data_IF_685432650348
#
_entry.id   IF_685432650348
#
_cell.length_a   1.000
_cell.length_b   1.000
_cell.length_c   1.000
_cell.angle_alpha   90.00
_cell.angle_beta   90.00
_cell.angle_gamma   90.00
#
_symmetry.space_group_name_H-M   'P 1'
#
loop_
_entity.id
_entity.type
_entity.pdbx_description
1 polymer ?
#
# COMPACT_ATOMS: atom_id res chain seq x y z
N UNK A 1 0.09 5.35 12.52
CA UNK A 1 1.18 4.90 13.52
C UNK A 1 1.67 5.06 11.61
N UNK A 2 2.35 6.04 11.56
CA UNK A 2 3.40 6.57 9.67
C UNK A 2 4.50 5.46 9.78
N UNK A 3 4.56 4.18 9.64
CA UNK A 3 5.94 3.32 9.11
C UNK A 3 6.83 4.21 8.02
N UNK A 4 7.40 4.61 8.75
CA UNK A 4 8.34 5.44 8.01
C UNK A 4 10.15 4.24 7.16
N UNK A 5 9.90 3.26 7.73
CA UNK A 5 10.75 2.08 6.62
C UNK A 5 10.34 1.91 5.63
N UNK A 6 8.71 2.06 5.53
CA UNK A 6 8.12 1.81 4.13
C UNK A 6 9.09 2.48 2.90
N UNK A 7 9.14 1.65 1.91
CA UNK A 7 9.72 2.19 0.13
C UNK A 7 8.48 3.62 0.14
N UNK A 8 9.52 4.66 -0.57
CA UNK A 8 9.05 5.16 -1.19
C UNK A 8 7.85 5.01 -2.03
N UNK A 9 6.25 5.82 -2.28
CA UNK A 9 6.10 4.80 -3.54
C UNK A 9 6.86 5.15 -4.68
N UNK A 10 6.61 4.30 -5.97
CA UNK A 10 7.65 4.21 -6.98
C UNK A 10 6.60 5.29 -7.82
N UNK A 11 5.13 6.01 -7.15
CA UNK A 11 4.72 6.92 -8.17
C UNK A 11 5.76 8.15 -8.50
N UNK A 12 6.03 8.88 -6.80
CA UNK A 12 7.14 9.84 -7.14
C UNK A 12 8.60 10.04 -7.39
N UNK A 13 8.95 8.77 -8.10
CA UNK A 13 10.49 8.34 -8.82
C UNK A 13 9.96 8.46 -10.30
N UNK A 14 8.56 7.95 -10.83
CA UNK A 14 8.49 8.49 -12.47
C UNK A 14 8.88 9.79 -13.05
N UNK A 15 9.71 9.51 -14.21
CA UNK A 15 10.14 11.02 -14.93
C UNK A 15 8.94 11.79 -14.81
N UNK A 16 7.76 11.54 -15.45
CA UNK A 16 6.59 12.04 -15.77
C UNK A 16 5.99 13.03 -14.39
N UNK A 17 5.99 12.52 -13.16
CA UNK A 17 5.49 13.24 -12.16
C UNK A 17 6.61 14.16 -11.66
N UNK A 18 8.00 13.99 -11.55
CA UNK A 18 9.37 14.36 -11.39
C UNK A 18 9.06 15.95 -11.84
N UNK A 19 8.69 15.59 -13.65
CA UNK A 19 8.52 17.24 -14.55
C UNK A 19 7.56 17.94 -13.72
N UNK A 20 6.26 17.05 -13.53
CA UNK A 20 4.87 17.66 -13.01
C UNK A 20 5.03 18.52 -12.04
N UNK A 21 6.35 17.95 -11.12
CA UNK A 21 6.54 18.27 -9.78
C UNK A 21 7.07 19.72 -9.85
N UNK A 22 8.05 19.54 -10.98
CA UNK A 22 9.15 20.84 -10.92
C UNK A 22 8.12 21.93 -11.46
N UNK A 23 7.58 21.80 -12.77
CA UNK A 23 7.04 22.44 -12.95
C UNK A 23 5.53 23.16 -12.44
N UNK A 24 5.10 22.15 -11.90
CA UNK A 24 4.21 22.83 -10.59
C UNK A 24 4.79 23.91 -9.49
N UNK A 25 6.14 24.03 -9.16
CA UNK A 25 6.82 23.97 -8.24
C UNK A 25 7.25 25.61 -8.47
N UNK A 26 7.83 25.94 -9.88
CA UNK A 26 8.35 26.70 -10.44
C UNK A 26 7.53 27.60 -11.02
N UNK A 27 5.93 27.33 -11.39
CA UNK A 27 4.87 28.31 -11.18
C UNK A 27 4.30 28.69 -9.72
N UNK A 28 4.64 27.42 -8.82
CA UNK A 28 3.98 28.39 -7.54
C UNK A 28 5.05 29.25 -7.36
N UNK A 29 6.34 28.85 -6.98
CA UNK A 29 7.02 29.87 -6.68
C UNK A 29 7.30 31.30 -7.30
N UNK A 30 6.92 31.52 -8.60
CA UNK A 30 6.66 32.62 -9.22
C UNK A 30 5.51 33.83 -8.85
N UNK A 31 4.43 33.06 -8.67
CA UNK A 31 3.48 33.53 -7.84
C UNK A 31 3.39 33.99 -6.45
N UNK A 32 4.66 33.09 -5.83
CA UNK A 32 4.56 33.30 -4.04
C UNK A 32 5.27 34.43 -4.23
N UNK A 33 6.32 34.44 -4.69
CA UNK A 33 7.37 35.44 -4.65
C UNK A 33 6.31 37.04 -5.63
N UNK A 34 6.18 36.86 -6.24
CA UNK A 34 4.83 38.32 -6.95
C UNK A 34 4.32 38.38 -5.90
N UNK A 35 2.94 37.55 -5.17
CA UNK A 35 2.46 37.96 -4.60
C UNK A 35 2.32 38.46 -3.12
N UNK A 36 3.69 37.59 -2.45
CA UNK A 36 3.98 37.63 -0.45
C UNK A 36 4.82 38.56 -0.76
N UNK A 37 5.82 38.86 -1.46
CA UNK A 37 7.23 39.25 -1.53
C UNK A 37 7.95 39.04 -0.30
N UNK A 38 8.13 37.69 0.13
CA UNK A 38 8.40 37.22 1.37
C UNK A 38 10.14 37.57 1.82
N UNK A 39 10.99 37.81 1.09
CA UNK A 39 12.27 38.42 1.16
C UNK A 39 12.34 39.58 0.92
N UNK A 40 11.07 40.70 1.02
CA UNK A 40 11.44 41.97 1.45
C UNK A 40 11.49 42.60 -0.19
N UNK A 41 11.00 42.22 -1.25
CA UNK A 41 11.58 43.15 -2.20
C UNK A 41 10.72 44.37 -2.58
N UNK A 42 9.66 44.51 -1.83
CA UNK A 42 8.94 45.46 -1.78
C UNK A 42 9.86 46.74 -0.59
N UNK A 43 10.56 46.67 -0.30
CA UNK A 43 11.44 48.11 0.55
C UNK A 43 12.15 47.39 -0.31
N UNK A 44 12.70 47.15 -0.80
CA UNK A 44 14.44 47.20 -1.57
C UNK A 44 14.18 47.55 -3.09
N UNK A 45 13.26 48.18 -3.77
CA UNK A 45 12.81 48.47 -5.24
C UNK A 45 11.52 49.02 -4.88
N UNK A 46 11.30 51.22 -4.58
CA UNK A 46 10.77 51.94 -4.88
C UNK A 46 10.67 51.65 -6.42
N UNK A 47 9.76 50.50 -7.67
CA UNK A 47 10.14 50.91 -8.34
C UNK A 47 9.01 49.81 -9.20
N UNK A 48 8.47 50.42 -10.12
CA UNK A 48 7.35 49.67 -11.53
C UNK A 48 7.01 48.52 -11.07
N UNK A 49 5.67 48.09 -11.21
CA UNK A 49 5.33 46.46 -11.32
C UNK A 49 6.05 45.72 -12.16
N UNK A 50 6.82 46.43 -13.14
CA UNK A 50 7.91 45.30 -14.06
C UNK A 50 8.90 45.13 -13.71
N UNK A 51 9.27 45.98 -13.67
CA UNK A 51 10.94 45.72 -13.06
C UNK A 51 11.19 44.69 -11.65
N UNK A 52 10.04 44.91 -10.66
CA UNK A 52 9.94 43.60 -9.78
C UNK A 52 9.36 42.50 -9.96
N UNK A 53 8.59 42.12 -11.16
CA UNK A 53 8.79 41.05 -12.04
C UNK A 53 9.74 40.41 -12.95
N UNK A 54 10.52 41.32 -13.18
CA UNK A 54 11.78 40.71 -13.67
C UNK A 54 12.95 40.62 -12.98
N UNK A 55 13.05 41.30 -12.25
CA UNK A 55 13.94 40.70 -10.72
C UNK A 55 13.88 39.79 -9.86
N UNK A 56 12.15 39.18 -10.00
CA UNK A 56 12.00 38.32 -8.82
C UNK A 56 11.62 37.18 -10.20
N UNK A 57 11.40 36.96 -11.00
CA UNK A 57 11.68 36.16 -12.36
C UNK A 57 13.12 35.21 -12.23
N UNK A 58 14.17 36.47 -12.42
CA UNK A 58 15.63 36.05 -12.21
C UNK A 58 15.88 35.21 -11.02
N UNK A 59 15.60 35.53 -10.15
CA UNK A 59 15.53 34.91 -8.60
C UNK A 59 14.78 33.74 -8.60
N UNK A 60 13.85 33.32 -9.09
CA UNK A 60 12.95 32.63 -8.90
C UNK A 60 13.52 31.19 -9.71
N UNK A 61 14.30 31.71 -11.11
CA UNK A 61 15.09 31.29 -12.59
C UNK A 61 15.99 30.44 -11.39
N UNK A 62 16.60 31.11 -10.57
CA UNK A 62 17.88 30.25 -10.36
C UNK A 62 17.50 30.08 -9.20
N UNK A 63 16.29 29.83 -8.04
CA UNK A 63 16.03 29.03 -7.08
C UNK A 63 15.36 27.37 -7.58
N UNK A 64 14.57 27.78 -8.90
CA UNK A 64 13.72 26.16 -9.60
C UNK A 64 15.01 25.65 -10.45
N UNK A 65 16.34 26.25 -10.57
CA UNK A 65 17.38 25.94 -11.42
C UNK A 65 18.21 24.75 -10.21
N UNK A 66 19.10 25.68 -8.23
CA UNK A 66 19.07 24.65 -7.89
C UNK A 66 18.27 23.40 -7.28
N UNK A 67 16.89 23.96 -7.71
CA UNK A 67 16.01 22.30 -7.27
C UNK A 67 16.36 21.15 -8.19
N UNK A 68 16.18 21.44 -9.43
CA UNK A 68 16.38 20.88 -10.64
C UNK A 68 17.75 19.89 -10.64
N UNK A 69 19.17 21.44 -10.37
CA UNK A 69 20.49 20.39 -10.20
C UNK A 69 19.93 19.43 -8.78
N UNK A 70 19.43 19.86 -7.41
CA UNK A 70 19.25 18.83 -6.71
C UNK A 70 18.83 17.81 -6.94
N UNK A 71 17.94 17.49 -7.53
CA UNK A 71 17.24 16.14 -8.47
C UNK A 71 17.48 15.62 -9.26
N UNK A 72 18.54 15.94 -10.13
CA UNK A 72 19.64 15.61 -10.80
C UNK A 72 20.19 14.68 -10.35
N UNK A 73 20.96 15.59 -9.32
CA UNK A 73 21.77 14.52 -8.39
C UNK A 73 21.30 13.71 -7.39
N UNK A 74 20.09 13.77 -7.12
CA UNK A 74 19.26 12.58 -6.36
C UNK A 74 18.59 11.37 -7.44
N UNK A 75 18.69 11.46 -8.60
CA UNK A 75 18.21 10.90 -9.65
C UNK A 75 19.15 10.03 -10.17
N UNK A 76 20.44 10.82 -10.20
CA UNK A 76 22.14 9.90 -10.75
C UNK A 76 22.60 9.23 -9.42
N UNK A 77 22.67 9.85 -8.23
CA UNK A 77 23.40 9.15 -7.32
C UNK A 77 22.56 7.72 -6.19
N UNK A 78 21.48 7.43 -6.95
CA UNK A 78 20.99 6.29 -6.30
C UNK A 78 20.51 5.82 -7.81
N UNK A 79 20.45 5.19 -8.73
CA UNK A 79 19.94 4.54 -9.80
C UNK A 79 20.53 3.04 -9.45
N UNK A 80 19.80 2.58 -8.38
CA UNK A 80 19.68 1.19 -7.80
C UNK A 80 19.60 0.71 -6.81
N UNK A 81 19.44 1.67 -5.69
CA UNK A 81 18.78 1.50 -4.14
C UNK A 81 17.54 1.79 -4.00
N UNK A 82 16.08 0.97 -3.63
CA UNK A 82 15.17 1.78 -3.06
C UNK A 82 15.00 2.63 -1.92
N UNK A 83 14.56 4.25 -2.24
CA UNK A 83 14.68 4.86 -1.11
C UNK A 83 13.71 4.73 0.29
N UNK A 84 14.16 4.74 1.17
CA UNK A 84 13.20 4.43 2.33
C UNK A 84 12.86 6.11 2.58
N UNK A 85 11.54 6.09 2.82
CA UNK A 85 10.96 7.42 3.13
C UNK A 85 11.99 8.39 4.05
N UNK A 86 12.18 8.01 5.21
CA UNK A 86 13.04 9.07 5.91
C UNK A 86 14.48 9.65 5.16
N UNK A 87 14.98 8.73 4.05
CA UNK A 87 16.17 9.31 3.10
C UNK A 87 15.48 10.50 2.24
N UNK A 88 14.29 10.04 1.60
CA UNK A 88 13.93 11.60 1.07
C UNK A 88 13.55 12.65 2.09
N UNK A 89 12.85 12.09 3.00
CA UNK A 89 12.25 13.72 4.23
C UNK A 89 14.17 13.95 4.35
N UNK A 90 15.18 13.49 4.99
CA UNK A 90 16.24 14.26 5.01
C UNK A 90 16.82 15.05 3.70
N UNK A 91 16.49 13.70 2.62
CA UNK A 91 16.70 15.05 1.42
C UNK A 91 16.31 16.48 1.35
N UNK A 92 15.08 16.40 1.19
CA UNK A 92 14.72 17.72 0.94
C UNK A 92 14.66 18.74 2.14
N UNK A 93 14.96 18.23 3.30
CA UNK A 93 15.70 19.03 4.94
C UNK A 93 16.77 20.09 4.14
N UNK A 94 17.60 19.28 3.29
CA UNK A 94 18.93 19.57 2.94
C UNK A 94 18.73 20.20 1.93
N UNK A 95 18.14 20.00 1.30
CA UNK A 95 17.28 21.31 -0.58
C UNK A 95 16.85 22.05 0.41
N UNK A 96 15.83 22.29 1.17
CA UNK A 96 15.34 24.11 1.75
C UNK A 96 16.67 24.42 2.46
N UNK A 97 17.62 23.65 3.37
CA UNK A 97 18.62 24.39 4.03
C UNK A 97 19.85 24.94 3.38
N UNK A 98 20.21 24.39 2.01
CA UNK A 98 21.02 25.18 0.90
C UNK A 98 20.57 25.95 0.55
N UNK A 99 19.22 25.71 -0.20
CA UNK A 99 18.82 26.83 -0.91
C UNK A 99 18.37 27.90 0.05
N UNK A 100 17.74 28.46 1.57
CA UNK A 100 18.18 29.10 2.52
C UNK A 100 18.99 29.78 2.50
N UNK A 101 20.44 29.08 2.89
CA UNK A 101 21.74 29.53 2.85
C UNK A 101 21.97 30.35 1.26
N UNK A 102 22.13 29.56 0.30
CA UNK A 102 22.28 30.57 -1.01
C UNK A 102 21.57 31.62 -1.05
N UNK A 103 20.53 31.94 -0.82
CA UNK A 103 19.31 33.14 -0.94
C UNK A 103 19.98 33.83 0.45
N UNK A 104 20.58 33.59 1.57
CA UNK A 104 21.19 34.38 2.76
C UNK A 104 22.25 34.91 2.17
N UNK A 105 23.18 33.99 1.91
CA UNK A 105 24.49 34.60 0.78
C UNK A 105 24.18 35.47 -0.17
N UNK A 106 23.25 35.00 -1.27
CA UNK A 106 22.46 36.26 -2.35
C UNK A 106 22.45 37.77 -1.48
N UNK A 107 21.48 37.65 -0.45
CA UNK A 107 21.22 38.99 0.06
C UNK A 107 22.32 39.75 0.29
N UNK A 108 23.28 39.32 1.43
CA UNK A 108 24.01 39.31 1.91
C UNK A 108 25.44 40.09 1.03
N UNK A 109 25.70 39.51 0.10
CA UNK A 109 26.97 39.79 -0.66
C UNK A 109 26.61 40.51 -1.85
N UNK A 110 24.92 40.28 -2.44
CA UNK A 110 24.86 41.59 -3.99
C UNK A 110 23.89 42.43 -3.55
N UNK A 111 23.16 42.40 -2.69
CA UNK A 111 22.53 43.29 -2.06
C UNK A 111 22.75 44.06 -0.79
N UNK A 112 23.86 44.01 -0.24
CA UNK A 112 24.62 44.44 0.81
C UNK A 112 23.64 44.83 2.24
N UNK A 113 22.84 43.92 2.72
CA UNK A 113 21.94 43.97 3.60
C UNK A 113 22.73 44.16 5.15
N UNK A 114 22.14 45.26 5.80
CA UNK A 114 22.89 45.16 7.18
C UNK A 114 22.34 44.67 8.35
N UNK A 115 21.38 43.71 8.40
CA UNK A 115 20.86 43.25 9.42
C UNK A 115 21.76 41.61 9.42
N UNK A 116 21.65 41.40 10.40
CA UNK A 116 22.46 40.28 11.14
C UNK A 116 22.18 38.69 10.46
N UNK A 117 23.65 38.05 10.01
CA UNK A 117 23.34 36.76 9.37
C UNK A 117 22.30 36.04 9.62
N UNK A 118 22.10 35.49 11.11
CA UNK A 118 20.97 34.47 11.49
C UNK A 118 19.71 34.83 11.39
N UNK A 119 19.59 35.64 11.57
CA UNK A 119 17.94 36.42 11.38
C UNK A 119 17.80 36.05 9.91
N UNK A 120 18.58 37.14 9.04
CA UNK A 120 18.10 36.61 7.64
C UNK A 120 18.57 35.32 7.02
N UNK A 121 19.19 34.01 7.69
CA UNK A 121 19.41 33.13 7.80
C UNK A 121 17.85 32.13 8.01
N UNK A 122 17.08 32.73 9.20
CA UNK A 122 15.87 31.89 9.55
C UNK A 122 14.78 32.19 9.07
N UNK A 123 14.47 33.74 8.96
CA UNK A 123 14.06 34.12 7.54
C UNK A 123 13.90 33.57 5.92
N UNK A 124 15.03 33.45 5.45
CA UNK A 124 15.19 33.04 4.22
C UNK A 124 14.98 31.44 4.07
N UNK A 125 15.19 30.74 5.07
CA UNK A 125 14.86 29.24 5.62
C UNK A 125 13.49 29.25 5.70
N UNK A 126 13.03 29.92 6.54
CA UNK A 126 11.47 29.55 6.79
C UNK A 126 10.63 30.24 5.54
N UNK A 127 10.96 31.02 4.70
CA UNK A 127 9.98 31.39 3.30
C UNK A 127 10.48 30.38 2.04
N UNK A 128 11.86 30.16 1.93
CA UNK A 128 12.17 28.44 1.03
C UNK A 128 11.03 27.45 1.43
N UNK A 129 11.53 27.16 3.02
CA UNK A 129 10.58 26.38 3.52
C UNK A 129 8.81 26.49 2.94
N UNK A 130 8.56 27.20 3.07
CA UNK A 130 7.20 27.54 2.45
C UNK A 130 7.00 27.40 0.97
N UNK A 131 7.88 28.30 0.47
CA UNK A 131 7.60 28.23 -1.62
C UNK A 131 7.73 26.55 -1.62
N UNK A 132 8.66 25.58 -1.31
CA UNK A 132 9.04 24.43 -1.45
C UNK A 132 7.96 23.48 -0.87
N UNK A 133 7.49 22.88 0.70
CA UNK A 133 7.08 22.07 1.42
C UNK A 133 5.68 22.02 0.78
N UNK A 134 4.98 23.34 0.77
CA UNK A 134 3.71 23.75 0.07
C UNK A 134 3.16 23.16 -1.34
N UNK A 135 3.80 23.55 -2.71
CA UNK A 135 3.46 22.35 -3.51
C UNK A 135 3.96 21.18 -3.32
N UNK A 136 5.14 20.86 -2.88
CA UNK A 136 5.24 18.93 -2.11
C UNK A 136 4.46 18.29 -1.39
N UNK A 137 4.14 19.11 -0.66
CA UNK A 137 2.03 18.59 -0.15
C UNK A 137 1.39 18.33 -0.54
N UNK A 138 1.21 19.11 -1.46
CA UNK A 138 0.01 19.05 -2.32
C UNK A 138 0.04 18.24 -3.10
N UNK A 139 1.07 18.13 -3.77
CA UNK A 139 1.16 17.12 -4.90
C UNK A 139 1.61 15.50 -4.54
N UNK A 140 1.88 15.78 -3.40
CA UNK A 140 2.39 14.17 -2.17
C UNK A 140 1.08 13.97 -2.75
N UNK A 141 0.42 14.62 -1.81
CA UNK A 141 -1.35 14.02 -1.48
C UNK A 141 -1.98 14.02 -2.72
N UNK A 142 -1.85 14.83 -4.04
CA UNK A 142 -2.51 14.46 -5.36
C UNK A 142 -2.31 13.23 -5.85
N UNK A 143 -0.74 12.92 -5.87
CA UNK A 143 -0.56 11.39 -6.27
C UNK A 143 -0.84 10.30 -5.24
N UNK A 144 -0.52 10.43 -4.04
CA UNK A 144 -1.36 9.76 -3.37
C UNK A 144 -2.94 9.15 -3.30
N UNK A 145 -3.51 10.16 -3.63
CA UNK A 145 -4.77 10.09 -4.06
C UNK A 145 -5.31 9.42 -5.36
N UNK A 146 -4.57 9.74 -6.36
CA UNK A 146 -4.42 9.16 -8.07
C UNK A 146 -4.24 7.73 -7.76
N UNK A 147 -3.17 7.46 -6.88
CA UNK A 147 -2.62 5.58 -6.78
C UNK A 147 -3.74 5.01 -6.27
N UNK A 148 -4.51 5.61 -5.39
CA UNK A 148 -5.74 5.20 -4.33
C UNK A 148 -6.19 4.91 -5.36
N UNK A 149 -7.34 5.75 -6.00
CA UNK A 149 -8.15 5.49 -7.06
C UNK A 149 -8.18 4.48 -8.25
N UNK A 150 -6.42 4.72 -8.50
CA UNK A 150 -6.23 3.52 -9.76
C UNK A 150 -6.11 2.46 -9.26
N UNK A 151 -5.66 1.84 -7.81
CA UNK A 151 -6.05 0.95 -7.14
C UNK A 151 -7.10 -0.11 -7.11
N UNK A 152 -8.00 1.19 -6.64
CA UNK A 152 -9.70 1.09 -6.40
C UNK A 152 -10.13 0.86 -7.59
N UNK A 153 -10.15 1.14 -8.50
CA UNK A 153 -10.75 1.35 -10.26
C UNK A 153 -10.05 0.23 -10.39
N UNK A 154 -8.92 -0.04 -10.14
CA UNK A 154 -8.48 -2.03 -10.47
C UNK A 154 -9.06 -3.06 -9.70
N UNK A 155 -9.01 -2.65 -8.50
CA UNK A 155 -9.95 -3.78 -7.44
C UNK A 155 -11.48 -3.77 -8.34
N UNK A 156 -12.20 -2.59 -8.56
CA UNK A 156 -13.32 -2.30 -8.95
C UNK A 156 -13.84 -3.26 -10.27
N UNK A 157 -12.41 -2.78 -11.27
CA UNK A 157 -12.44 -3.86 -12.54
C UNK A 157 -12.16 -5.03 -12.54
N UNK A 158 -11.30 -5.42 -11.85
CA UNK A 158 -10.79 -6.30 -11.11
C UNK A 158 -12.05 -7.29 -10.60
N UNK A 159 -12.80 -6.72 -10.24
CA UNK A 159 -13.83 -6.72 -8.94
C UNK A 159 -13.58 -7.59 -7.50
N UNK A 160 -14.20 -7.66 -7.23
CA UNK A 160 -14.33 -8.34 -5.76
C UNK A 160 -14.93 -9.22 -6.83
N UNK A 161 -14.46 -10.94 -7.26
CA UNK A 161 -15.17 -11.81 -8.22
C UNK A 161 -16.87 -12.08 -7.77
N UNK A 162 -17.08 -11.56 -8.59
CA UNK A 162 -18.72 -11.88 -8.23
C UNK A 162 -19.41 -12.46 -9.22
N UNK A 163 -17.97 -13.35 -9.18
CA UNK A 163 -18.37 -15.06 -9.93
C UNK A 163 -18.23 -16.01 -9.50
N UNK A 164 -18.10 -16.95 -9.04
CA UNK A 164 -16.82 -18.20 -8.46
C UNK A 164 -15.69 -18.23 -9.36
N UNK A 165 -14.61 -17.50 -9.17
CA UNK A 165 -13.19 -18.10 -9.24
C UNK A 165 -13.63 -19.45 -8.66
N UNK A 166 -14.05 -19.96 -10.02
CA UNK A 166 -13.72 -21.70 -9.63
C UNK A 166 -11.99 -22.16 -8.84
N UNK A 167 -12.31 -22.40 -7.40
CA UNK A 167 -10.97 -22.69 -6.70
C UNK A 167 -10.70 -21.90 -5.69
N UNK A 168 -11.58 -20.93 -4.99
CA UNK A 168 -11.60 -20.19 -3.86
C UNK A 168 -12.35 -19.79 -2.97
N UNK A 169 -11.71 -20.64 -1.82
CA UNK A 169 -12.76 -20.09 -0.66
C UNK A 169 -12.79 -19.06 0.23
N UNK A 170 -13.70 -18.43 0.72
CA UNK A 170 -13.54 -17.41 0.99
C UNK A 170 -14.13 -17.70 3.14
N UNK A 171 -13.60 -17.23 3.72
CA UNK A 171 -13.95 -17.69 5.21
C UNK A 171 -14.07 -16.06 5.82
N UNK A 172 -15.42 -15.61 5.83
CA UNK A 172 -15.58 -14.38 6.83
C UNK A 172 -16.34 -14.69 8.05
N UNK A 173 -15.84 -13.76 9.10
CA UNK A 173 -16.65 -13.23 10.12
C UNK A 173 -17.70 -12.87 10.32
N UNK A 174 -18.22 -13.21 11.73
CA UNK A 174 -19.54 -12.83 12.03
C UNK A 174 -20.65 -11.42 11.49
N UNK A 175 -19.76 -10.39 11.18
CA UNK A 175 -20.00 -9.40 10.48
C UNK A 175 -19.89 -9.76 8.93
N UNK A 176 -19.50 -10.10 8.27
CA UNK A 176 -19.55 -10.25 6.63
C UNK A 176 -18.33 -9.73 6.22
N UNK A 177 -17.31 -9.46 7.41
CA UNK A 177 -15.90 -9.44 6.76
C UNK A 177 -15.18 -10.29 6.50
N UNK A 178 -14.32 -10.48 5.20
CA UNK A 178 -13.32 -11.20 4.78
C UNK A 178 -12.04 -11.67 5.83
N UNK A 179 -12.03 -12.70 6.19
CA UNK A 179 -11.04 -12.90 7.29
C UNK A 179 -9.79 -13.90 6.92
N UNK A 180 -10.03 -14.78 5.74
CA UNK A 180 -9.85 -15.98 5.74
C UNK A 180 -9.57 -15.76 4.32
N UNK A 181 -8.80 -16.29 3.34
CA UNK A 181 -9.03 -16.61 1.47
C UNK A 181 -8.21 -17.43 1.09
N UNK A 182 -8.13 -18.81 0.98
CA UNK A 182 -7.26 -19.64 0.06
C UNK A 182 -8.19 -20.16 -0.54
N UNK A 183 -7.00 -21.11 -1.63
CA UNK A 183 -7.42 -21.54 -3.23
C UNK A 183 -8.18 -22.92 -2.56
N UNK A 184 -9.41 -23.39 -2.80
CA UNK A 184 -9.94 -24.57 -2.68
C UNK A 184 -9.05 -25.78 -3.30
N UNK A 185 -8.23 -26.25 -4.03
CA UNK A 185 -6.88 -26.73 -4.23
C UNK A 185 -6.04 -26.84 -2.75
N UNK A 186 -6.18 -25.82 -1.91
CA UNK A 186 -5.14 -26.49 -1.02
C UNK A 186 -5.81 -26.42 0.33
N UNK A 187 -7.34 -26.76 0.43
CA UNK A 187 -7.99 -27.07 1.92
C UNK A 187 -8.42 -28.27 2.08
N UNK A 188 -7.79 -28.74 2.88
CA UNK A 188 -7.86 -29.93 3.23
C UNK A 188 -9.14 -30.21 4.32
N UNK A 189 -9.51 -29.98 5.38
CA UNK A 189 -10.45 -30.39 6.62
C UNK A 189 -10.38 -29.09 7.02
N UNK A 190 -12.05 -29.09 7.84
CA UNK A 190 -12.42 -28.32 8.77
C UNK A 190 -12.44 -29.00 9.86
N UNK A 191 -11.98 -28.92 11.29
CA UNK A 191 -12.16 -29.29 12.27
C UNK A 191 -13.07 -28.28 13.47
N UNK A 192 -13.66 -28.57 14.03
CA UNK A 192 -14.44 -28.06 15.30
C UNK A 192 -13.93 -27.79 16.43
N UNK A 193 -13.70 -26.64 16.95
CA UNK A 193 -13.16 -26.68 18.31
C UNK A 193 -13.90 -25.54 19.49
N UNK A 194 -14.85 -26.09 19.77
CA UNK A 194 -15.67 -25.11 20.68
C UNK A 194 -16.16 -23.92 19.69
N UNK A 195 -15.95 -22.85 19.64
CA UNK A 195 -16.69 -21.33 19.24
C UNK A 195 -15.26 -21.02 18.30
N UNK A 196 -14.56 -22.10 17.56
CA UNK A 196 -13.49 -21.47 16.52
C UNK A 196 -13.84 -23.12 15.80
N UNK A 197 -13.29 -22.84 14.19
CA UNK A 197 -12.81 -23.96 13.63
C UNK A 197 -11.08 -23.79 13.17
N UNK A 198 -10.94 -25.02 13.10
CA UNK A 198 -9.87 -25.27 12.44
C UNK A 198 -9.88 -25.35 11.61
N UNK A 199 -8.84 -24.77 10.49
CA UNK A 199 -8.99 -24.60 8.90
C UNK A 199 -7.45 -25.55 8.74
N UNK A 200 -7.46 -26.40 8.45
CA UNK A 200 -6.51 -27.54 7.80
C UNK A 200 -5.95 -27.11 6.12
N UNK A 201 -4.82 -26.36 5.92
CA UNK A 201 -4.58 -26.29 4.24
C UNK A 201 -3.41 -26.64 4.31
N UNK A 202 -2.59 -26.87 2.85
CA UNK A 202 -1.47 -26.75 2.71
C UNK A 202 -1.19 -25.26 2.03
N UNK A 203 0.01 -25.23 2.66
CA UNK A 203 0.82 -24.08 2.35
C UNK A 203 2.15 -24.63 1.54
N UNK A 204 2.79 -24.35 0.68
CA UNK A 204 3.68 -24.46 -0.37
C UNK A 204 4.28 -25.89 0.03
N UNK A 205 3.09 -27.13 0.14
CA UNK A 205 3.36 -29.13 0.27
C UNK A 205 3.45 -28.38 1.90
N UNK A 206 3.85 -27.62 2.57
CA UNK A 206 3.58 -27.92 4.25
C UNK A 206 2.17 -27.67 5.21
N UNK A 207 1.39 -28.68 5.56
CA UNK A 207 0.17 -28.86 6.30
C UNK A 207 0.13 -27.53 7.23
N UNK A 208 -0.63 -26.49 7.13
CA UNK A 208 -0.80 -25.75 8.22
C UNK A 208 -1.96 -25.41 8.58
N UNK A 209 -2.56 -24.78 9.64
CA UNK A 209 -3.55 -24.73 10.20
C UNK A 209 -3.70 -23.24 10.62
N UNK A 210 -5.31 -22.70 10.25
CA UNK A 210 -6.02 -21.25 10.42
C UNK A 210 -6.78 -21.23 11.58
N UNK A 211 -7.26 -20.24 12.92
CA UNK A 211 -8.43 -20.53 13.72
C UNK A 211 -8.78 -19.46 13.32
N UNK A 212 -10.11 -19.41 12.98
CA UNK A 212 -11.47 -18.49 12.34
C UNK A 212 -12.35 -19.32 14.06
N UNK A 213 -12.52 -17.54 14.11
CA UNK A 213 -13.78 -18.03 14.94
C UNK A 213 -15.31 -17.77 14.40
N UNK A 214 -15.82 -19.12 14.64
CA UNK A 214 -16.82 -19.33 13.62
C UNK A 214 -17.31 -21.02 14.08
N UNK A 215 -18.47 -21.32 13.66
CA UNK A 215 -19.00 -22.79 13.53
C UNK A 215 -19.16 -23.65 12.49
N UNK A 216 -19.07 -25.01 12.48
CA UNK A 216 -19.42 -25.76 11.02
C UNK A 216 -20.85 -25.26 10.52
N UNK A 217 -21.60 -25.49 11.01
CA UNK A 217 -23.16 -25.11 10.60
C UNK A 217 -22.92 -23.73 9.92
N UNK A 218 -22.50 -22.96 10.11
CA UNK A 218 -22.58 -22.01 9.62
C UNK A 218 -21.64 -21.58 8.80
N UNK A 219 -20.30 -22.57 8.40
CA UNK A 219 -19.60 -22.49 7.48
C UNK A 219 -19.90 -23.29 6.54
N UNK A 220 -20.85 -24.41 7.24
CA UNK A 220 -21.69 -25.02 6.12
C UNK A 220 -22.53 -24.58 5.44
N UNK A 221 -23.53 -23.60 5.79
CA UNK A 221 -24.53 -22.62 4.73
C UNK A 221 -23.92 -21.80 4.26
N UNK A 222 -22.27 -21.27 4.66
CA UNK A 222 -21.74 -20.07 3.68
C UNK A 222 -21.07 -20.80 2.31
N UNK A 223 -20.82 -22.24 2.74
CA UNK A 223 -20.26 -22.77 1.78
C UNK A 223 -20.68 -23.90 0.76
N UNK A 224 -21.89 -23.66 0.87
CA UNK A 224 -23.21 -24.94 -0.12
C UNK A 224 -22.38 -25.11 -1.08
N UNK A 225 -21.95 -24.38 -1.73
CA UNK A 225 -21.42 -24.26 -3.09
C UNK A 225 -19.90 -24.97 -3.62
N UNK A 226 -18.84 -24.69 -1.89
CA UNK A 226 -17.95 -25.76 -2.33
C UNK A 226 -17.98 -26.97 -2.12
N UNK A 227 -17.01 -28.01 -2.40
CA UNK A 227 -16.55 -29.33 -2.45
C UNK A 227 -16.65 -29.44 -0.88
N UNK A 228 -16.88 -29.20 -0.27
CA UNK A 228 -16.88 -29.02 1.35
C UNK A 228 -18.52 -29.94 1.76
N UNK A 229 -18.15 -31.51 2.24
CA UNK A 229 -18.70 -32.09 2.31
C UNK A 229 -19.04 -31.91 4.51
N UNK A 230 -19.81 -32.30 5.22
CA UNK A 230 -19.93 -32.56 6.43
C UNK A 230 -19.80 -34.17 6.65
N UNK A 231 -18.74 -34.87 7.35
CA UNK A 231 -18.47 -36.32 7.70
C UNK A 231 -18.59 -36.00 8.84
N UNK A 232 -18.53 -35.25 10.24
CA UNK A 232 -18.73 -35.57 10.97
C UNK A 232 -19.05 -34.36 12.32
N UNK A 233 -19.75 -34.31 13.23
CA UNK A 233 -20.74 -33.53 14.18
C UNK A 233 -19.60 -32.07 14.50
N UNK A 234 -17.94 -32.83 14.21
CA UNK A 234 -16.79 -32.18 14.52
C UNK A 234 -15.71 -31.85 12.84
N UNK A 235 -16.42 -32.64 12.37
CA UNK A 235 -15.73 -32.01 10.86
C UNK A 235 -16.06 -31.87 9.71
N UNK A 236 -15.23 -31.57 8.62
CA UNK A 236 -15.95 -31.22 7.64
C UNK A 236 -14.72 -31.85 6.57
N UNK A 237 -14.86 -32.16 5.29
CA UNK A 237 -13.81 -32.51 4.44
C UNK A 237 -13.65 -32.12 3.08
N UNK A 238 -12.77 -31.70 2.65
CA UNK A 238 -13.12 -31.42 1.27
C UNK A 238 -13.33 -32.74 0.31
N UNK A 239 -14.29 -32.94 -0.56
CA UNK A 239 -14.45 -34.28 -1.26
C UNK A 239 -13.18 -34.71 -2.58
N UNK A 240 -13.58 -33.34 -3.36
CA UNK A 240 -12.20 -33.31 -4.02
C UNK A 240 -10.43 -33.84 -3.82
N UNK A 241 -10.64 -33.48 -2.33
CA UNK A 241 -9.07 -34.26 -1.90
C UNK A 241 -9.09 -35.45 -0.99
N UNK A 242 -10.19 -35.68 -1.32
CA UNK A 242 -10.26 -37.87 -0.72
C UNK A 242 -9.55 -38.59 -1.34
N UNK A 243 -8.74 -38.84 -0.58
CA UNK A 243 -7.70 -40.65 -1.79
C UNK A 243 -8.46 -41.58 -1.38
N UNK A 244 -8.91 -41.81 -0.41
CA UNK A 244 -9.53 -42.91 0.20
C UNK A 244 -10.80 -43.24 0.98
N UNK A 245 -11.83 -43.84 0.75
CA UNK A 245 -12.60 -44.30 1.85
C UNK A 245 -12.82 -45.91 2.41
N UNK A 246 -12.45 -46.13 3.68
CA UNK A 246 -12.37 -47.51 4.23
C UNK A 246 -13.56 -47.43 5.30
N UNK A 247 -14.21 -48.67 4.96
CA UNK A 247 -14.74 -48.89 6.31
C UNK A 247 -14.59 -50.37 6.99
N UNK A 248 -14.31 -49.87 8.07
CA UNK A 248 -13.72 -50.41 9.50
C UNK A 248 -14.46 -51.20 10.18
N UNK A 249 -14.43 -52.14 11.35
CA UNK A 249 -14.95 -52.40 12.46
C UNK A 249 -15.82 -51.77 13.11
N UNK A 250 -15.22 -50.05 13.33
CA UNK A 250 -15.65 -49.10 14.22
C UNK A 250 -16.27 -47.86 13.50
N UNK A 251 -16.66 -48.41 12.10
CA UNK A 251 -17.32 -47.19 11.29
C UNK A 251 -16.80 -46.67 9.67
N UNK A 252 -17.23 -45.94 9.34
CA UNK A 252 -16.33 -45.34 7.79
C UNK A 252 -15.14 -44.31 8.39
N UNK A 253 -14.38 -44.40 7.83
CA UNK A 253 -13.26 -43.11 7.87
C UNK A 253 -12.50 -43.13 6.64
N UNK A 254 -12.50 -41.87 6.37
CA UNK A 254 -11.41 -40.86 5.72
C UNK A 254 -10.09 -40.78 5.32
N UNK A 255 -9.58 -40.80 4.48
CA UNK A 255 -7.62 -40.85 4.15
C UNK A 255 -7.97 -40.03 2.74
N UNK A 256 -7.14 -38.62 3.26
CA UNK A 256 -7.08 -37.59 2.57
C UNK A 256 -5.68 -37.61 1.87
N UNK A 257 -5.73 -36.91 0.76
CA UNK A 257 -4.29 -36.72 0.16
C UNK A 257 -3.27 -36.06 0.57
N UNK A 258 -1.80 -36.31 0.79
CA UNK A 258 -1.07 -36.12 1.90
C UNK A 258 -1.07 -36.33 2.86
N UNK A 259 -1.69 -36.33 3.68
CA UNK A 259 -1.92 -37.13 5.00
C UNK A 259 -1.90 -38.45 5.36
N UNK A 260 -0.46 -38.94 5.41
CA UNK A 260 -0.69 -40.96 5.47
C UNK A 260 -0.48 -41.47 6.87
N UNK A 261 -0.80 -40.52 7.61
CA UNK A 261 -1.41 -41.19 8.99
C UNK A 261 -2.21 -40.47 9.94
N UNK A 262 -2.94 -39.79 9.01
CA UNK A 262 -4.87 -39.51 9.80
C UNK A 262 -6.08 -39.62 8.98
N UNK A 263 -6.80 -40.28 9.27
CA UNK A 263 -8.16 -40.72 9.43
C UNK A 263 -8.96 -39.79 9.82
N UNK A 264 -9.76 -39.48 8.98
CA UNK A 264 -11.41 -38.97 9.70
C UNK A 264 -12.44 -39.58 9.59
N UNK A 265 -12.76 -39.68 11.00
CA UNK A 265 -14.45 -40.73 11.32
C UNK A 265 -15.31 -40.31 10.24
N UNK A 266 -16.35 -40.45 10.14
CA UNK A 266 -17.63 -40.39 9.31
C UNK A 266 -18.81 -41.00 10.13
N UNK A 267 -19.45 -40.24 10.71
CA UNK A 267 -20.66 -40.26 11.60
C UNK A 267 -21.70 -41.17 10.35
N UNK A 268 -22.50 -42.04 10.96
CA UNK A 268 -23.17 -42.68 10.04
C UNK A 268 -23.88 -41.70 9.68
N UNK A 269 -24.88 -40.72 10.06
CA UNK A 269 -25.89 -39.94 9.44
C UNK A 269 -25.52 -39.23 8.55
N UNK A 270 -23.64 -39.15 8.50
CA UNK A 270 -23.77 -37.98 7.34
C UNK A 270 -22.86 -39.29 5.98
N UNK A 271 -22.69 -40.59 6.57
CA UNK A 271 -22.33 -41.34 5.76
C UNK A 271 -22.94 -41.35 4.03
N UNK A 272 -24.12 -41.02 3.64
CA UNK A 272 -24.90 -41.33 2.67
C UNK A 272 -24.45 -39.90 1.37
N UNK A 273 -24.48 -38.81 2.62
CA UNK A 273 -23.94 -37.24 1.51
C UNK A 273 -22.46 -37.23 1.59
N UNK A 274 -21.59 -37.80 2.21
CA UNK A 274 -20.14 -37.72 1.60
C UNK A 274 -19.91 -38.71 0.50
N UNK A 275 -20.74 -40.06 0.67
CA UNK A 275 -20.27 -41.12 -0.46
C UNK A 275 -21.08 -40.60 -1.79
N UNK A 276 -22.17 -39.71 -1.83
CA UNK A 276 -22.72 -39.20 -3.06
C UNK A 276 -21.77 -38.02 -3.47
N UNK A 277 -21.40 -37.43 -2.65
CA UNK A 277 -20.38 -36.22 -3.27
C UNK A 277 -18.59 -37.01 -3.40
N UNK A 278 -18.52 -37.79 -2.92
CA UNK A 278 -17.21 -38.41 -3.86
C UNK A 278 -17.44 -38.84 -4.92
N UNK A 279 -18.33 -39.44 -5.08
CA UNK A 279 -19.08 -39.82 -6.74
C UNK A 279 -18.87 -38.87 -7.62
N UNK A 280 -19.95 -37.55 -7.25
CA UNK A 280 -19.96 -37.08 -7.82
C UNK A 280 -18.96 -35.92 -8.37
N UNK A 281 -17.54 -35.94 -7.41
CA UNK A 281 -16.33 -35.43 -7.78
C UNK A 281 -15.63 -36.28 -8.57
N UNK A 282 -15.69 -37.39 -8.72
CA UNK A 282 -14.42 -38.43 -9.29
C UNK A 282 -15.23 -38.53 -10.90
N UNK A 283 -16.42 -38.47 -11.40
CA UNK A 283 -16.12 -38.05 -12.48
C UNK A 283 -16.50 -36.78 -13.19
#
# INVERSE_FOLDING_TARGET
>A
MFDLQKEIPAYLMLKSNIIRLILFTAFFALIFINVYAPFGVDVWFHTTRWQLLLYSSVITLTGVLVVVISRIIMYYTRRGKLLRLWQYLIWVLAEVFFMGLFYTLYQKLILHDRRFFPDLLTLSVQNTALVLLLPYSVLWLYFSWEDKKTRLEKIRKEGVPAGPVMGMVHFCDERGGLRFSLKAENLLYLEAADNYVYIHYLDNGKLSRHLLRSNLKRLGEELHSSALVRCHRSYMVNSEKVSLIRRDKEGLRIEMEGLANFSIPVSPTYASEVLSAFTQSGS
#
